data_IF_330280982212
#
_entry.id   IF_330280982212
#
_cell.length_a   1.000
_cell.length_b   1.000
_cell.length_c   1.000
_cell.angle_alpha   90.00
_cell.angle_beta   90.00
_cell.angle_gamma   90.00
#
_symmetry.space_group_name_H-M   'P 1'
#
loop_
_entity.id
_entity.type
_entity.pdbx_description
1 polymer ?
#
# COMPACT_ATOMS: atom_id res chain seq x y z
N UNK A 1 7.39 -0.17 -27.58
CA UNK A 1 8.23 -0.51 -25.92
C UNK A 1 8.55 -1.96 -25.62
N UNK A 2 9.89 -2.00 -26.03
CA UNK A 2 9.94 -3.55 -25.58
C UNK A 2 9.45 -4.48 -24.00
N UNK A 3 8.92 -5.51 -23.75
CA UNK A 3 8.53 -6.34 -22.66
C UNK A 3 9.47 -5.84 -21.46
N UNK A 4 10.70 -5.40 -21.71
CA UNK A 4 11.87 -4.98 -20.57
C UNK A 4 11.49 -3.54 -19.85
N UNK A 5 11.49 -3.02 -21.06
CA UNK A 5 11.11 -1.31 -21.29
C UNK A 5 9.41 -0.90 -20.43
N UNK A 6 8.72 -1.68 -20.07
CA UNK A 6 7.55 -1.81 -19.50
C UNK A 6 7.52 -2.13 -17.70
N UNK A 7 8.64 -3.47 -18.02
CA UNK A 7 9.15 -3.62 -16.61
C UNK A 7 9.65 -2.99 -15.94
N UNK A 8 10.71 -1.88 -16.54
CA UNK A 8 11.68 -1.17 -15.86
C UNK A 8 10.82 -0.03 -15.23
N UNK A 9 9.88 0.67 -15.96
CA UNK A 9 8.52 1.89 -16.13
C UNK A 9 7.84 1.23 -14.79
N UNK A 10 7.49 -0.02 -14.41
CA UNK A 10 6.74 -0.60 -13.26
C UNK A 10 7.31 -0.62 -12.06
N UNK A 11 8.74 -0.90 -12.20
CA UNK A 11 9.70 -1.33 -11.07
C UNK A 11 10.09 -0.16 -10.61
N UNK A 12 10.36 1.02 -11.51
CA UNK A 12 10.64 2.52 -10.96
C UNK A 12 9.54 3.35 -10.37
N UNK A 13 8.55 3.31 -10.74
CA UNK A 13 7.20 3.79 -10.61
C UNK A 13 6.82 3.08 -9.08
N UNK A 14 7.32 1.96 -8.39
CA UNK A 14 6.98 0.96 -7.74
C UNK A 14 7.57 1.80 -6.41
N UNK A 15 8.99 2.02 -6.87
CA UNK A 15 10.13 2.53 -5.89
C UNK A 15 9.82 3.59 -4.94
N UNK A 16 9.40 4.60 -6.16
CA UNK A 16 9.17 5.99 -5.47
C UNK A 16 7.95 5.59 -4.79
N UNK A 17 7.34 5.06 -4.83
CA UNK A 17 5.74 4.64 -4.36
C UNK A 17 6.50 4.38 -2.85
N UNK A 18 7.31 3.32 -3.33
CA UNK A 18 7.82 2.36 -1.52
C UNK A 18 8.30 4.32 -0.87
N UNK A 19 9.30 4.54 -1.66
CA UNK A 19 10.22 6.40 -1.02
C UNK A 19 8.96 6.71 -0.21
N UNK A 20 7.34 7.10 -0.74
CA UNK A 20 6.64 7.86 -0.05
C UNK A 20 6.24 6.89 0.78
N UNK A 21 5.99 5.96 0.32
CA UNK A 21 5.69 5.08 1.76
C UNK A 21 6.44 5.00 2.76
N UNK A 22 7.30 5.25 2.63
CA UNK A 22 8.61 4.78 3.92
C UNK A 22 8.79 6.87 4.35
N UNK A 23 8.78 7.66 3.87
CA UNK A 23 8.55 8.96 4.41
C UNK A 23 7.05 9.12 4.96
N UNK A 24 5.84 8.70 4.70
CA UNK A 24 4.71 9.03 5.55
C UNK A 24 5.23 8.04 6.73
N UNK A 25 5.85 6.90 7.09
CA UNK A 25 5.72 6.18 7.71
C UNK A 25 6.80 6.97 8.91
N UNK A 26 7.71 7.73 8.51
CA UNK A 26 8.96 8.25 9.33
C UNK A 26 8.49 9.63 9.60
N UNK A 27 7.46 9.85 9.43
CA UNK A 27 6.61 11.18 9.57
C UNK A 27 5.37 10.73 10.57
N UNK A 28 5.43 9.91 10.51
CA UNK A 28 3.72 9.34 11.83
C UNK A 28 4.92 8.84 12.99
N UNK A 29 6.06 8.87 12.71
CA UNK A 29 6.21 8.50 14.19
C UNK A 29 6.31 9.70 15.10
N UNK A 30 6.18 10.59 14.68
CA UNK A 30 6.11 11.57 15.55
C UNK A 30 5.20 12.47 15.49
N UNK A 31 3.98 12.25 15.13
CA UNK A 31 2.37 11.88 15.39
C UNK A 31 1.81 11.35 16.29
N UNK A 32 0.86 11.98 17.60
CA UNK A 32 0.17 11.79 18.40
C UNK A 32 -0.44 10.61 18.02
N UNK A 33 -0.76 9.54 18.62
CA UNK A 33 -1.57 8.29 18.26
C UNK A 33 -3.38 8.67 18.24
N UNK A 34 -3.74 7.98 17.26
CA UNK A 34 -5.40 8.66 16.74
C UNK A 34 -5.65 10.35 16.21
N UNK A 35 -4.30 11.35 16.35
CA UNK A 35 -4.41 12.61 15.68
C UNK A 35 -5.00 12.44 14.36
N UNK A 36 -5.98 13.36 13.79
CA UNK A 36 -6.27 13.66 12.55
C UNK A 36 -4.99 13.58 11.04
N UNK A 37 -3.53 13.73 12.02
CA UNK A 37 -2.49 13.85 11.55
C UNK A 37 -1.96 12.36 11.32
N UNK A 38 -1.56 11.77 12.14
CA UNK A 38 -1.64 10.56 12.13
C UNK A 38 -2.56 9.47 11.47
N UNK A 39 -3.76 9.60 11.72
CA UNK A 39 -4.97 9.16 10.50
C UNK A 39 -4.32 9.36 9.16
N UNK A 40 -4.22 10.42 8.46
CA UNK A 40 -3.98 11.24 7.20
C UNK A 40 -2.61 10.11 6.80
N UNK A 41 -1.57 10.17 7.61
CA UNK A 41 0.01 9.50 7.48
C UNK A 41 -0.26 7.95 6.83
N UNK A 42 -1.31 7.18 7.86
CA UNK A 42 -0.72 5.91 7.79
C UNK A 42 -1.78 5.72 6.66
N UNK A 43 -3.06 6.14 6.13
CA UNK A 43 -3.92 6.35 4.93
C UNK A 43 -3.12 6.14 4.16
N UNK A 44 -2.02 7.07 3.89
CA UNK A 44 -1.48 7.54 2.55
C UNK A 44 -0.30 6.15 2.81
N UNK A 45 0.62 5.95 3.29
CA UNK A 45 1.34 4.69 3.69
C UNK A 45 0.85 3.45 2.76
N UNK A 46 -0.39 3.13 3.33
CA UNK A 46 -1.20 2.12 2.86
C UNK A 46 -1.45 2.37 1.39
N UNK A 47 -1.92 3.88 0.94
CA UNK A 47 -2.39 3.48 -0.71
C UNK A 47 -0.41 3.74 -1.18
N UNK A 48 0.39 4.36 -0.61
CA UNK A 48 1.65 4.06 -1.30
C UNK A 48 2.01 2.83 -1.42
N UNK A 49 1.84 2.07 -0.41
CA UNK A 49 2.51 0.69 -0.26
C UNK A 49 1.48 -0.33 -1.22
N UNK A 50 0.21 -0.41 -1.72
CA UNK A 50 0.19 -0.82 -2.58
C UNK A 50 -0.53 -0.67 -3.56
N UNK A 51 -0.40 0.54 -3.55
CA UNK A 51 -0.58 1.01 -5.19
C UNK A 51 0.05 -0.16 -6.08
N UNK A 52 1.21 0.03 -6.14
CA UNK A 52 2.48 -1.31 -6.89
C UNK A 52 1.93 -2.69 -7.16
N UNK A 53 0.67 -3.31 -6.26
CA UNK A 53 0.50 -4.08 -6.58
C UNK A 53 -1.11 -4.59 -6.99
N UNK A 54 -1.35 -3.32 -7.61
CA UNK A 54 -3.18 -3.02 -7.40
C UNK A 54 -3.15 -2.89 -9.14
N UNK A 55 -3.89 -3.59 -10.03
CA UNK A 55 -4.06 -3.60 -11.65
C UNK A 55 -4.86 -2.75 -11.97
N UNK A 56 -4.42 -1.39 -12.08
CA UNK A 56 -5.36 -0.38 -12.31
C UNK A 56 -4.83 -0.01 -13.84
N UNK A 57 -3.66 -0.24 -14.64
CA UNK A 57 -3.80 0.23 -15.96
C UNK A 57 -4.87 -0.20 -16.76
N UNK A 58 -5.37 0.79 -17.65
CA UNK A 58 -6.81 0.07 -19.23
C UNK A 58 -5.64 -0.41 -20.10
N UNK A 59 -6.12 -1.46 -21.12
CA UNK A 59 -5.06 -2.15 -21.83
C UNK A 59 -4.91 -1.31 -22.78
N UNK A 60 -5.22 0.17 -22.70
CA UNK A 60 -4.93 0.57 -24.37
C UNK A 60 -4.36 1.90 -23.89
N UNK A 61 -3.51 1.93 -22.78
CA UNK A 61 -2.55 3.70 -22.53
C UNK A 61 -1.62 3.60 -23.29
N UNK A 62 -1.20 5.64 -23.60
CA UNK A 62 -0.32 6.29 -24.48
C UNK A 62 1.24 5.51 -23.84
N UNK A 63 1.18 4.88 -22.62
CA UNK A 63 2.76 4.88 -22.28
C UNK A 63 2.70 3.52 -21.39
N UNK A 64 2.73 1.95 -21.84
CA UNK A 64 1.90 0.79 -21.02
C UNK A 64 3.10 0.85 -20.69
N UNK A 65 2.65 0.26 -19.42
CA UNK A 65 3.72 -0.25 -18.41
C UNK A 65 3.08 -1.71 -17.47
N UNK A 66 3.80 -2.69 -17.09
CA UNK A 66 3.40 -3.84 -16.72
C UNK A 66 2.37 -3.21 -15.41
N UNK A 67 1.03 -3.92 -15.53
CA UNK A 67 0.10 -3.55 -14.70
C UNK A 67 0.09 -3.53 -12.90
N UNK A 68 1.13 -4.47 -12.55
CA UNK A 68 1.81 -4.84 -10.92
C UNK A 68 3.42 -5.07 -10.94
N UNK A 69 3.96 -4.85 -9.94
CA UNK A 69 4.86 -5.69 -9.84
C UNK A 69 5.20 -6.79 -9.29
N UNK A 70 6.34 -8.03 -9.95
CA UNK A 70 6.23 -9.33 -10.10
C UNK A 70 6.07 -9.87 -8.73
N UNK A 71 5.35 -11.13 -8.66
CA UNK A 71 5.00 -11.56 -7.15
C UNK A 71 6.65 -12.01 -6.66
N UNK A 72 7.79 -12.09 -7.46
CA UNK A 72 8.58 -12.24 -7.25
C UNK A 72 9.43 -11.59 -6.15
N UNK A 73 8.92 -9.75 -5.58
CA UNK A 73 9.50 -9.52 -5.14
C UNK A 73 8.64 -9.27 -3.52
N UNK A 74 7.97 -10.32 -3.18
CA UNK A 74 7.41 -10.95 -2.14
C UNK A 74 8.07 -12.10 -1.73
N UNK A 75 9.04 -12.91 -2.46
CA UNK A 75 9.37 -14.26 -2.39
C UNK A 75 9.99 -14.51 -0.80
N UNK A 76 10.97 -13.36 -0.85
CA UNK A 76 11.33 -13.86 0.50
C UNK A 76 11.07 -13.12 1.90
N UNK A 77 9.49 -12.92 1.53
CA UNK A 77 8.85 -12.88 2.92
C UNK A 77 8.51 -13.57 3.82
N UNK A 78 8.67 -13.03 5.15
CA UNK A 78 8.26 -14.38 6.50
C UNK A 78 6.69 -14.64 6.40
N UNK A 79 6.11 -15.51 7.19
CA UNK A 79 4.27 -16.05 7.22
C UNK A 79 4.06 -14.75 7.46
N UNK A 80 4.40 -13.93 8.06
CA UNK A 80 3.62 -13.17 9.40
C UNK A 80 4.00 -11.53 8.17
N UNK A 81 5.10 -11.21 7.81
CA UNK A 81 5.25 -10.31 6.61
C UNK A 81 4.01 -10.52 5.82
N UNK A 82 4.39 -11.57 5.00
CA UNK A 82 2.75 -12.25 4.01
C UNK A 82 1.56 -11.36 4.50
N UNK A 83 1.05 -12.13 5.88
CA UNK A 83 -0.18 -11.38 6.59
C UNK A 83 -0.44 -10.38 6.87
N UNK A 84 0.79 -9.23 7.15
CA UNK A 84 0.76 -8.41 7.00
C UNK A 84 0.59 -7.35 5.84
N UNK A 85 1.22 -7.85 4.47
CA UNK A 85 1.28 -7.52 3.02
C UNK A 85 -0.54 -7.30 2.49
N UNK A 86 -0.96 -8.88 3.17
CA UNK A 86 -2.58 -8.99 2.72
C UNK A 86 -3.61 -8.18 3.72
N UNK A 87 -3.44 -8.08 4.61
CA UNK A 87 -3.88 -7.34 5.50
C UNK A 87 -4.38 -5.73 5.00
N UNK A 88 -2.66 -4.96 4.58
CA UNK A 88 -2.79 -4.31 4.07
C UNK A 88 -3.47 -3.61 2.82
N UNK A 89 -3.53 -4.96 2.13
CA UNK A 89 -4.11 -4.97 0.55
C UNK A 89 -5.39 -4.93 0.58
N UNK A 90 -5.87 -5.04 2.05
CA UNK A 90 -7.72 -5.75 2.56
C UNK A 90 -7.96 -4.49 2.81
N UNK A 91 -7.20 -3.57 3.58
CA UNK A 91 -7.33 -2.33 4.59
C UNK A 91 -7.17 -1.08 3.46
N UNK A 92 -6.79 -0.79 2.12
CA UNK A 92 -7.04 -0.44 1.24
C UNK A 92 -7.60 -0.16 0.44
N UNK A 93 -8.06 -1.69 -0.34
CA UNK A 93 -8.96 -1.77 -1.33
C UNK A 93 -10.51 -1.78 -0.32
N UNK A 94 -10.72 -2.52 0.97
CA UNK A 94 -12.02 -2.64 1.00
C UNK A 94 -12.70 -1.03 1.80
N UNK A 95 -11.44 -0.68 2.80
CA UNK A 95 -11.93 0.10 4.06
C UNK A 95 -11.66 1.97 3.24
N UNK A 96 -10.36 1.75 2.88
CA UNK A 96 -9.78 3.31 1.73
C UNK A 96 -10.66 3.23 0.56
N UNK A 97 -10.56 2.57 0.12
CA UNK A 97 -11.09 3.12 -1.60
C UNK A 97 -12.63 2.80 -2.09
N UNK A 98 -13.04 1.31 -1.67
CA UNK A 98 -14.41 1.04 -1.82
C UNK A 98 -15.49 1.48 -0.39
N UNK A 99 -15.02 1.90 0.89
CA UNK A 99 -15.94 2.40 1.69
C UNK A 99 -16.55 0.94 2.26
N UNK A 100 -16.62 -0.21 2.57
CA UNK A 100 -17.60 -1.02 2.12
C UNK A 100 -18.24 -0.94 3.82
N UNK A 101 -19.58 -1.35 3.30
CA UNK A 101 -19.89 -0.93 4.90
C UNK A 101 -20.00 -1.66 6.33
N UNK A 102 -19.33 -2.52 6.18
CA UNK A 102 -18.06 -3.77 7.23
C UNK A 102 -17.59 -2.95 7.84
N UNK A 103 -16.75 -1.98 7.26
CA UNK A 103 -15.48 -1.32 7.45
C UNK A 103 -16.50 0.46 7.89
N UNK A 104 -17.44 0.40 7.47
CA UNK A 104 -18.46 2.00 7.27
C UNK A 104 -19.71 1.97 7.87
N UNK A 105 -20.26 1.14 8.55
CA UNK A 105 -21.66 0.76 8.95
C UNK A 105 -22.57 2.47 9.14
N UNK A 106 -23.40 2.42 8.26
CA UNK A 106 -24.29 3.26 8.44
C UNK A 106 -25.73 2.90 8.65
N UNK A 107 -26.78 2.97 9.14
CA UNK A 107 -27.73 2.75 9.75
C UNK A 107 -29.00 3.82 9.65
N UNK A 108 -30.17 3.57 9.42
CA UNK A 108 -31.57 4.44 10.09
C UNK A 108 -31.90 3.49 11.37
N UNK A 109 -31.98 4.59 12.62
CA UNK A 109 -32.44 4.38 14.11
C UNK A 109 -34.19 4.40 13.52
N UNK A 110 -35.00 3.59 14.57
CA UNK A 110 -35.97 3.65 15.33
C UNK A 110 -36.58 4.86 14.97
N UNK A 111 -35.99 6.13 15.39
CA UNK A 111 -35.96 7.62 15.47
C UNK A 111 -35.60 8.37 14.16
N UNK A 112 -35.70 7.79 12.81
CA UNK A 112 -35.15 8.33 11.33
C UNK A 112 -33.92 9.10 12.00
N UNK A 113 -33.29 8.36 12.65
CA UNK A 113 -31.48 9.45 12.56
C UNK A 113 -30.83 8.02 12.28
N UNK A 114 -29.61 8.82 11.24
CA UNK A 114 -28.60 8.10 10.57
C UNK A 114 -27.78 8.08 11.68
N UNK A 115 -27.82 6.76 11.72
CA UNK A 115 -26.17 6.76 12.65
C UNK A 115 -25.17 5.93 11.92
N UNK A 116 -24.06 6.68 11.99
CA UNK A 116 -22.83 6.61 11.51
C UNK A 116 -22.12 6.09 12.55
N UNK A 117 -20.74 4.86 11.84
CA UNK A 117 -19.72 4.27 12.84
C UNK A 117 -18.71 4.88 12.31
N UNK A 118 -17.81 6.37 12.83
CA UNK A 118 -16.82 6.60 11.76
C UNK A 118 -15.57 5.42 11.92
N UNK A 119 -15.45 5.13 10.52
CA UNK A 119 -14.05 4.36 10.40
C UNK A 119 -12.65 5.02 10.58
N UNK A 120 -11.83 4.40 11.72
CA UNK A 120 -10.36 5.06 12.05
C UNK A 120 -9.76 3.52 11.61
N UNK A 121 -8.28 4.20 10.60
CA UNK A 121 -7.37 3.39 10.41
C UNK A 121 -6.56 2.80 11.41
N UNK A 122 -6.60 3.96 11.89
CA UNK A 122 -5.40 3.39 13.76
C UNK A 122 -5.83 2.70 14.39
N UNK A 123 -6.84 2.58 14.67
CA UNK A 123 -7.41 1.08 15.32
C UNK A 123 -7.26 -0.48 14.64
N UNK A 124 -6.82 -0.73 13.40
CA UNK A 124 -6.75 -1.40 12.65
C UNK A 124 -5.04 -2.29 13.39
N UNK A 125 -4.45 -0.66 13.66
CA UNK A 125 -2.89 -0.69 13.90
C UNK A 125 -2.94 -1.46 15.59
N UNK A 126 -2.10 -2.24 16.23
CA UNK A 126 -1.72 -2.52 17.61
C UNK A 126 -0.36 -1.21 18.44
N UNK A 127 -0.65 0.06 18.11
CA UNK A 127 0.73 0.58 18.35
C UNK A 127 1.58 0.62 18.16
N UNK A 128 3.16 0.63 18.68
CA UNK A 128 4.38 1.11 18.10
C UNK A 128 4.78 -0.13 17.17
N UNK A 129 4.47 -1.73 17.91
CA UNK A 129 4.92 -2.25 17.07
C UNK A 129 4.44 -2.78 15.99
N UNK A 130 3.32 -3.15 15.53
CA UNK A 130 3.08 -3.18 14.53
C UNK A 130 3.09 -1.98 13.12
N UNK A 131 3.86 -0.64 13.80
CA UNK A 131 3.91 0.36 12.55
C UNK A 131 5.48 -0.18 12.21
N UNK A 132 6.12 -0.37 13.07
CA UNK A 132 8.02 -0.76 13.27
C UNK A 132 7.73 -2.48 11.73
N UNK A 133 6.87 -3.43 12.54
CA UNK A 133 6.79 -4.18 11.56
C UNK A 133 6.19 -3.79 9.75
N UNK A 134 5.68 -2.89 10.11
CA UNK A 134 5.37 -2.02 8.69
C UNK A 134 6.36 -1.33 8.16
N UNK A 135 6.84 -0.61 8.75
CA UNK A 135 8.46 -0.21 8.13
C UNK A 135 9.35 -1.21 7.89
N UNK A 136 9.79 -2.13 8.69
CA UNK A 136 10.31 -3.58 7.92
C UNK A 136 9.91 -3.99 6.69
N UNK A 137 8.59 -3.87 6.80
CA UNK A 137 8.11 -4.86 5.35
C UNK A 137 8.20 -4.16 4.28
N UNK A 138 8.05 -2.65 4.16
CA UNK A 138 8.25 -1.93 3.27
C UNK A 138 9.31 -1.48 2.72
N UNK A 139 10.67 -1.59 3.64
CA UNK A 139 11.93 -1.86 3.47
C UNK A 139 12.43 -2.83 2.85
N UNK A 140 12.06 -3.93 3.17
CA UNK A 140 12.29 -5.40 3.09
C UNK A 140 11.95 -5.53 0.88
N UNK A 141 9.81 -5.11 0.88
CA UNK A 141 9.95 -5.12 -0.18
C UNK A 141 10.76 -4.40 -1.18
N UNK A 142 10.83 -2.80 -0.61
CA UNK A 142 11.51 -1.89 -1.87
C UNK A 142 13.31 -2.61 -1.96
N UNK A 143 13.79 -3.36 -1.41
CA UNK A 143 14.66 -3.81 -1.94
C UNK A 143 15.00 -4.55 -2.42
N UNK A 144 13.60 -5.73 -2.66
CA UNK A 144 13.66 -6.87 -3.46
C UNK A 144 13.12 -6.17 -5.25
N UNK A 145 12.24 -4.77 -5.01
CA UNK A 145 12.26 -3.91 -6.07
C UNK A 145 13.33 -3.78 -6.94
N UNK A 146 14.12 -2.91 -6.16
CA UNK A 146 15.44 -2.09 -6.29
C UNK A 146 16.29 -3.48 -7.10
N UNK A 147 16.31 -4.36 -6.81
CA UNK A 147 17.02 -5.68 -7.22
C UNK A 147 16.44 -6.20 -8.58
N UNK A 148 15.30 -6.34 -8.56
CA UNK A 148 14.37 -6.34 -9.73
C UNK A 148 14.73 -5.66 -10.86
N UNK A 149 15.00 -4.14 -10.42
CA UNK A 149 14.86 -3.45 -11.66
C UNK A 149 16.55 -3.52 -11.87
N UNK A 150 17.00 -3.51 -11.25
CA UNK A 150 18.70 -3.68 -11.32
C UNK A 150 18.95 -4.42 -12.56
N UNK A 151 18.00 -5.67 -11.98
CA UNK A 151 18.23 -7.33 -13.08
C UNK A 151 17.80 -6.60 -14.17
N UNK A 152 16.56 -5.94 -14.36
CA UNK A 152 16.15 -5.58 -15.99
C UNK A 152 16.58 -5.01 -16.46
N UNK A 153 16.94 -3.76 -15.95
CA UNK A 153 18.41 -2.86 -16.27
C UNK A 153 19.52 -2.76 -17.37
N UNK A 154 20.00 -4.61 -16.14
CA UNK A 154 21.21 -5.05 -17.10
C UNK A 154 20.67 -5.64 -18.41
N UNK A 155 19.97 -6.02 -18.88
CA UNK A 155 18.98 -6.64 -19.91
C UNK A 155 18.86 -5.66 -21.19
N UNK A 156 19.46 -4.30 -20.85
CA UNK A 156 18.96 -3.77 -22.10
C UNK A 156 20.42 -3.74 -23.25
N UNK A 157 20.38 -3.91 -24.08
CA UNK A 157 21.10 -3.53 -25.19
C UNK A 157 22.18 -2.47 -24.62
#
# INVERSE_FOLDING_TARGET
MSTSNKKINRLTSASMDFDDCIKFLDALQHQSYSSPAYEALLISAIIFYVRPFSENEKKNSINPSDPRVPDSVLSELSPDEHKLHDRLKKLRNKAIAHAEWSHHPTGVTASRIIKAMPFSIWKHFRGQKELQEFISLVRKVRRAVQLAQTAELRKLP
#
